data_IF_711804472844
#
_entry.id   IF_711804472844
#
_cell.length_a   1.000
_cell.length_b   1.000
_cell.length_c   1.000
_cell.angle_alpha   90.00
_cell.angle_beta   90.00
_cell.angle_gamma   90.00
#
_symmetry.space_group_name_H-M   'P 1'
#
loop_
_entity.id
_entity.type
_entity.pdbx_description
1 polymer ?
#
# COMPACT_ATOMS: atom_id res chain seq x y z
N UNK A 1 -7.86 47.79 15.40
CA UNK A 1 -7.26 46.64 16.00
C UNK A 1 -7.51 45.22 16.24
N UNK A 2 -9.58 45.07 15.96
CA UNK A 2 -10.19 43.91 16.17
C UNK A 2 -10.55 43.69 14.04
N UNK A 3 -10.73 44.64 13.82
CA UNK A 3 -10.78 44.52 11.80
C UNK A 3 -9.42 44.16 11.19
N UNK A 4 -8.43 44.86 11.86
CA UNK A 4 -7.11 44.03 11.00
C UNK A 4 -6.82 42.97 11.63
N UNK A 5 -7.02 42.49 12.35
CA UNK A 5 -7.12 41.22 12.98
C UNK A 5 -7.65 39.88 11.58
N UNK A 6 -9.10 40.49 11.68
CA UNK A 6 -10.24 39.64 10.73
C UNK A 6 -9.18 39.80 9.18
N UNK A 7 -8.29 40.71 9.00
CA UNK A 7 -7.57 40.70 7.70
C UNK A 7 -6.54 39.44 7.40
N UNK A 8 -5.95 39.53 8.66
CA UNK A 8 -4.73 38.92 8.43
C UNK A 8 -5.19 37.39 8.64
N UNK A 9 -6.05 36.91 9.20
CA UNK A 9 -6.84 35.73 9.45
C UNK A 9 -7.36 35.42 7.48
N UNK A 10 -8.38 36.81 7.34
CA UNK A 10 -8.40 35.93 6.22
C UNK A 10 -6.88 36.01 5.15
N UNK A 11 -5.96 36.82 5.02
CA UNK A 11 -4.78 36.38 4.15
C UNK A 11 -4.44 34.88 4.48
N UNK A 12 -4.42 34.71 5.44
CA UNK A 12 -3.72 32.74 5.82
C UNK A 12 -4.66 32.14 5.32
N UNK A 13 -5.93 32.29 5.18
CA UNK A 13 -6.62 31.41 4.83
C UNK A 13 -6.71 31.15 3.11
N UNK A 14 -6.17 31.89 3.10
CA UNK A 14 -5.20 31.34 1.07
C UNK A 14 -4.10 30.83 0.93
N UNK A 15 -3.51 29.99 1.75
CA UNK A 15 -2.94 29.42 2.04
C UNK A 15 -2.93 27.66 2.34
N UNK A 16 -4.45 27.01 2.55
CA UNK A 16 -4.29 26.13 3.32
C UNK A 16 -4.71 24.84 2.38
N UNK A 17 -4.03 24.82 0.96
CA UNK A 17 -4.18 24.41 0.19
C UNK A 17 -2.95 23.72 0.09
N UNK A 18 -2.41 23.15 0.97
CA UNK A 18 -0.99 22.20 1.25
C UNK A 18 -0.68 20.40 0.54
N UNK A 19 -2.00 19.67 0.39
CA UNK A 19 -1.58 18.42 0.13
C UNK A 19 -1.90 18.51 -0.72
N UNK A 20 -0.63 17.68 -1.29
CA UNK A 20 -0.65 16.68 -2.88
C UNK A 20 -1.77 15.85 -2.96
N UNK A 21 -2.12 15.50 -4.01
CA UNK A 21 -2.96 14.14 -4.73
C UNK A 21 -2.01 13.06 -3.97
N UNK A 22 -2.76 12.51 -3.63
CA UNK A 22 -1.89 10.56 -3.82
C UNK A 22 -1.46 9.95 -4.90
N UNK A 23 -2.27 10.56 -5.71
CA UNK A 23 -2.08 9.94 -7.48
C UNK A 23 -0.61 10.49 -8.10
N UNK A 24 -0.39 11.64 -7.57
CA UNK A 24 0.63 12.78 -8.16
C UNK A 24 1.56 12.18 -7.02
N UNK A 25 1.69 11.46 -5.87
CA UNK A 25 2.89 11.05 -5.11
C UNK A 25 2.69 9.54 -5.51
N UNK A 26 2.05 8.96 -5.73
CA UNK A 26 2.09 7.49 -6.48
C UNK A 26 3.14 7.56 -8.12
N UNK A 27 2.37 8.29 -8.63
CA UNK A 27 3.28 8.52 -10.00
C UNK A 27 4.68 9.16 -9.77
N UNK A 28 5.24 9.73 -8.59
CA UNK A 28 6.52 9.99 -8.51
C UNK A 28 7.16 8.96 -7.62
N UNK A 29 6.87 8.20 -7.49
CA UNK A 29 7.49 7.06 -6.14
C UNK A 29 7.50 6.02 -6.69
N UNK A 30 6.22 5.36 -7.54
CA UNK A 30 6.06 3.87 -7.52
C UNK A 30 5.93 3.94 -9.18
N UNK A 31 7.28 2.90 -9.80
CA UNK A 31 7.46 2.93 -10.53
C UNK A 31 7.28 1.60 -11.33
N UNK A 32 5.86 1.09 -10.73
CA UNK A 32 4.77 0.08 -11.22
C UNK A 32 6.09 -1.32 -11.64
N UNK A 33 6.68 -1.44 -11.12
CA UNK A 33 8.04 -2.49 -11.26
C UNK A 33 7.23 -4.06 -11.26
N UNK A 34 6.76 -3.97 -10.50
CA UNK A 34 5.94 -5.42 -10.31
C UNK A 34 4.38 -5.34 -10.50
N UNK A 35 4.00 -6.79 -10.65
CA UNK A 35 2.17 -6.92 -10.82
C UNK A 35 1.29 -6.51 -9.80
N UNK A 36 0.40 -5.62 -10.02
CA UNK A 36 -0.44 -5.29 -8.91
C UNK A 36 -1.65 -6.24 -8.93
N UNK A 37 -2.42 -6.57 -7.77
CA UNK A 37 -3.24 -7.33 -7.63
C UNK A 37 -4.40 -6.20 -6.92
N UNK A 38 -6.17 -6.72 -7.87
CA UNK A 38 -6.99 -5.05 -7.20
C UNK A 38 -7.61 -6.16 -5.76
N UNK A 39 -8.82 -5.76 -5.27
CA UNK A 39 -9.48 -6.40 -4.15
C UNK A 39 -10.48 -7.46 -4.77
N UNK A 40 -10.81 -7.01 -6.23
CA UNK A 40 -11.77 -7.69 -6.70
C UNK A 40 -11.04 -8.82 -7.44
N UNK A 41 -9.98 -8.61 -8.16
CA UNK A 41 -9.32 -10.14 -8.21
C UNK A 41 -9.08 -10.91 -6.92
N UNK A 42 -9.03 -10.27 -6.01
CA UNK A 42 -8.42 -11.12 -4.93
C UNK A 42 -9.84 -11.88 -3.99
N UNK A 43 -10.72 -10.94 -4.52
CA UNK A 43 -12.14 -11.99 -4.13
C UNK A 43 -12.35 -12.57 -4.80
N UNK A 44 -11.70 -13.24 -5.80
CA UNK A 44 -12.10 -14.51 -7.20
C UNK A 44 -11.55 -16.13 -5.98
N UNK A 45 -12.56 -16.89 -6.18
CA UNK A 45 -12.16 -18.32 -5.24
C UNK A 45 -11.36 -19.43 -5.35
N UNK A 46 -10.79 -18.82 -6.87
CA UNK A 46 -10.04 -19.89 -7.34
C UNK A 46 -9.07 -19.66 -7.48
N UNK A 47 -8.11 -18.78 -7.24
CA UNK A 47 -6.68 -17.94 -6.87
C UNK A 47 -5.96 -18.75 -5.47
N UNK A 48 -5.42 -20.06 -5.59
CA UNK A 48 -3.93 -20.20 -4.59
C UNK A 48 -2.84 -19.27 -4.42
N UNK A 49 -3.41 -18.19 -3.78
CA UNK A 49 -3.12 -16.86 -3.08
C UNK A 49 -2.15 -17.29 -1.67
N UNK A 50 -0.85 -16.76 -1.80
CA UNK A 50 -0.39 -16.70 -0.37
C UNK A 50 0.03 -15.33 0.36
N UNK A 51 -0.87 -14.62 1.06
CA UNK A 51 -0.88 -13.25 1.51
C UNK A 51 0.36 -13.11 3.03
N UNK A 52 1.04 -12.50 2.62
CA UNK A 52 2.11 -11.90 3.55
C UNK A 52 1.87 -10.50 3.73
N UNK A 53 1.67 -10.09 5.03
CA UNK A 53 1.34 -8.98 5.76
C UNK A 53 2.41 -8.12 6.29
N UNK A 54 2.82 -7.14 5.60
CA UNK A 54 4.48 -5.96 5.58
C UNK A 54 4.08 -5.37 6.89
N UNK A 55 2.68 -4.61 7.08
CA UNK A 55 2.19 -4.12 8.50
C UNK A 55 2.89 -4.11 9.78
N UNK A 56 3.07 -3.09 10.59
CA UNK A 56 3.32 -3.41 11.71
C UNK A 56 2.96 -4.79 12.59
N UNK A 57 3.08 -5.64 13.72
CA UNK A 57 2.79 -6.56 14.45
C UNK A 57 1.61 -5.81 14.51
N UNK A 58 1.71 -4.68 15.71
CA UNK A 58 0.10 -4.77 16.52
C UNK A 58 -0.51 -3.82 15.14
N UNK A 59 -0.87 -3.63 14.19
CA UNK A 59 -2.03 -3.47 13.17
C UNK A 59 -2.13 -4.51 12.38
N UNK A 60 -1.41 -5.54 12.35
CA UNK A 60 -2.06 -6.93 11.80
C UNK A 60 -2.57 -8.04 13.20
N UNK A 61 -2.41 -7.27 14.49
CA UNK A 61 -3.42 -7.96 15.15
C UNK A 61 -4.62 -7.13 15.43
N UNK A 62 -4.80 -6.12 14.79
CA UNK A 62 -5.79 -5.54 15.79
C UNK A 62 -6.74 -5.91 13.96
N UNK A 63 -6.31 -6.24 12.84
CA UNK A 63 -6.50 -6.43 11.66
C UNK A 63 -6.25 -6.73 10.58
N UNK A 64 -6.46 -7.72 10.08
CA UNK A 64 -5.75 -8.24 8.87
C UNK A 64 -6.66 -9.35 7.82
N UNK A 65 -6.49 -9.71 6.56
CA UNK A 65 -6.99 -10.64 5.42
C UNK A 65 -6.93 -11.63 6.05
N UNK A 66 -8.00 -12.27 6.09
CA UNK A 66 -8.18 -14.04 6.73
C UNK A 66 -7.04 -14.95 6.16
N UNK A 67 -6.32 -15.82 6.80
CA UNK A 67 -5.18 -16.81 6.35
C UNK A 67 -4.23 -15.59 5.79
N UNK A 68 -3.99 -14.46 5.77
CA UNK A 68 -2.75 -13.51 5.73
C UNK A 68 -1.85 -14.06 6.82
N UNK A 69 -0.02 -13.98 6.20
CA UNK A 69 0.91 -14.17 7.47
C UNK A 69 1.72 -13.06 7.42
N UNK A 70 1.71 -12.92 8.96
CA UNK A 70 2.78 -11.48 9.14
C UNK A 70 3.62 -11.69 9.22
N UNK A 71 4.49 -11.02 8.19
CA UNK A 71 5.94 -10.70 7.82
C UNK A 71 6.68 -9.65 8.45
N UNK A 72 5.64 -8.27 8.26
CA UNK A 72 6.15 -7.24 9.16
C UNK A 72 7.40 -6.44 7.85
N UNK A 73 7.66 -5.16 7.85
CA UNK A 73 8.53 -4.34 7.70
C UNK A 73 9.73 -3.74 8.04
N UNK A 74 10.02 -3.86 9.31
CA UNK A 74 11.14 -3.47 9.67
C UNK A 74 12.04 -4.62 10.13
N UNK A 75 11.32 -5.40 10.79
CA UNK A 75 12.28 -7.09 10.80
C UNK A 75 11.71 -7.91 10.15
N UNK A 76 11.75 -7.65 8.64
CA UNK A 76 11.35 -8.70 7.54
C UNK A 76 12.91 -9.64 7.44
N UNK A 77 12.31 -10.91 7.57
CA UNK A 77 13.34 -11.86 7.56
C UNK A 77 13.32 -13.02 6.45
N UNK A 78 13.38 -12.92 5.09
CA UNK A 78 13.61 -14.52 3.92
C UNK A 78 13.13 -15.43 4.54
N UNK A 79 14.31 -15.90 5.16
CA UNK A 79 14.40 -17.16 5.58
C UNK A 79 13.84 -17.84 6.58
N UNK A 80 12.79 -16.69 7.37
CA UNK A 80 11.12 -17.31 8.28
C UNK A 80 10.50 -17.42 7.46
N UNK A 81 10.46 -16.38 6.19
CA UNK A 81 9.11 -16.53 5.32
C UNK A 81 9.39 -17.80 4.28
N UNK A 82 10.51 -17.85 4.33
CA UNK A 82 10.53 -19.34 3.01
C UNK A 82 10.38 -20.87 4.15
N UNK A 83 10.42 -20.53 5.43
CA UNK A 83 10.43 -22.02 6.19
C UNK A 83 8.66 -22.51 6.27
N UNK A 84 8.16 -20.85 6.25
CA UNK A 84 6.53 -21.42 6.49
C UNK A 84 5.56 -21.19 4.60
N UNK A 85 6.53 -21.02 3.94
CA UNK A 85 5.82 -21.56 2.48
C UNK A 85 7.02 -21.96 1.72
N UNK A 86 5.81 -23.10 0.65
CA UNK A 86 6.43 -23.96 0.07
C UNK A 86 6.72 -23.46 -1.36
N UNK A 87 8.37 -23.03 -1.25
CA UNK A 87 8.70 -22.90 -2.62
C UNK A 87 8.26 -23.30 -3.69
N UNK A 88 7.58 -22.98 -4.60
CA UNK A 88 7.52 -23.57 -6.25
C UNK A 88 8.44 -22.57 -6.87
N UNK A 89 8.81 -22.46 -7.86
CA UNK A 89 10.29 -21.70 -8.19
C UNK A 89 8.95 -21.08 -9.61
N UNK A 90 8.78 -19.91 -9.42
CA UNK A 90 8.49 -19.11 -10.60
C UNK A 90 8.73 -18.38 -11.44
N UNK A 91 8.29 -19.55 -12.39
CA UNK A 91 8.62 -18.93 -13.91
C UNK A 91 7.26 -17.77 -14.13
N UNK A 92 7.99 -16.75 -13.52
CA UNK A 92 7.33 -15.24 -13.82
C UNK A 92 7.25 -15.09 -15.27
N UNK A 93 6.28 -15.42 -16.05
CA UNK A 93 5.59 -14.66 -17.08
C UNK A 93 5.81 -13.28 -17.57
N UNK A 94 6.42 -12.63 -17.77
CA UNK A 94 5.86 -11.27 -17.62
C UNK A 94 4.80 -10.31 -18.49
N UNK A 95 3.42 -11.40 -18.36
CA UNK A 95 2.80 -11.11 -19.17
C UNK A 95 1.21 -10.31 -18.23
N UNK A 96 1.28 -10.25 -17.05
CA UNK A 96 0.54 -9.00 -16.47
C UNK A 96 0.18 -7.86 -16.96
N UNK A 97 -0.74 -7.14 -17.99
CA UNK A 97 -0.90 -6.28 -18.54
C UNK A 97 -2.15 -5.63 -17.89
N UNK A 98 -1.00 -4.36 -17.26
CA UNK A 98 -1.31 -3.17 -16.21
C UNK A 98 -2.77 -2.27 -17.38
N UNK A 99 -4.00 -2.41 -15.91
CA UNK A 99 -4.70 -1.49 -16.95
C UNK A 99 -4.38 -0.08 -16.26
N UNK A 100 -4.49 0.92 -17.20
CA UNK A 100 -4.22 2.76 -17.26
C UNK A 100 -4.91 2.97 -16.00
N UNK A 101 -4.39 3.48 -14.84
CA UNK A 101 -4.75 4.23 -14.14
C UNK A 101 -5.44 5.97 -14.97
#
# INVERSE_FOLDING_TARGET
MKNTILFLILFYSASLFAQKSIDKLLKKHNENSIPYISPQELAIPKTNLILLDSRELKEYNTSHLKNAIHVGYDHFNIDSVLKKIPIKPLNVNHNFKLDPV
#
